data_IF_150971008519
#
_entry.id   IF_150971008519
#
_cell.length_a   1.000
_cell.length_b   1.000
_cell.length_c   1.000
_cell.angle_alpha   90.00
_cell.angle_beta   90.00
_cell.angle_gamma   90.00
#
_symmetry.space_group_name_H-M   'P 1'
#
loop_
_entity.id
_entity.type
_entity.pdbx_description
1 polymer ?
#
# COMPACT_ATOMS: atom_id res chain seq x y z
N UNK A 1 14.19 -1.82 -12.23
CA UNK A 1 13.55 -0.49 -11.88
C UNK A 1 13.79 -0.74 -10.46
N UNK A 2 13.09 -1.14 -9.71
CA UNK A 2 12.95 -1.82 -7.88
C UNK A 2 13.65 -1.99 -7.29
N UNK A 3 14.66 -2.83 -8.16
CA UNK A 3 15.91 -3.42 -7.22
C UNK A 3 16.97 -2.22 -7.68
N UNK A 4 17.01 -1.22 -7.79
CA UNK A 4 18.15 -0.20 -7.93
C UNK A 4 17.39 1.28 -6.97
N UNK A 5 15.99 1.39 -6.67
CA UNK A 5 15.64 1.68 -6.01
C UNK A 5 15.57 1.34 -4.43
N UNK A 6 15.84 -0.33 -4.47
CA UNK A 6 16.04 -0.94 -3.06
C UNK A 6 17.03 -1.30 -2.70
N UNK A 7 18.19 -0.77 -3.24
CA UNK A 7 19.76 -1.82 -3.77
C UNK A 7 19.89 -1.72 -2.15
N UNK A 8 19.92 -1.24 -1.30
CA UNK A 8 20.05 -1.30 0.33
C UNK A 8 19.73 -2.17 0.82
N UNK A 9 18.25 -2.83 0.42
CA UNK A 9 17.10 -3.55 1.01
C UNK A 9 17.95 -4.70 -0.09
N UNK A 10 18.17 -4.91 -1.29
CA UNK A 10 18.18 -5.92 -2.08
C UNK A 10 20.11 -6.44 -1.25
N UNK A 11 20.76 -5.75 -0.28
CA UNK A 11 22.02 -5.71 -0.07
C UNK A 11 21.46 -6.71 1.03
N UNK A 12 20.61 -5.80 2.40
CA UNK A 12 20.76 -6.70 3.50
C UNK A 12 19.66 -8.33 2.99
N UNK A 13 18.70 -8.46 2.15
CA UNK A 13 18.66 -9.88 1.83
C UNK A 13 19.58 -10.67 0.92
N UNK A 14 20.17 -9.83 0.69
CA UNK A 14 21.41 -10.99 0.28
C UNK A 14 22.70 -11.79 1.55
N UNK A 15 22.84 -10.33 2.05
CA UNK A 15 23.32 -10.87 3.53
C UNK A 15 22.84 -11.75 4.16
N UNK A 16 21.51 -11.50 4.45
CA UNK A 16 21.06 -12.61 5.18
C UNK A 16 20.66 -13.77 4.89
N UNK A 17 21.14 -14.31 3.54
CA UNK A 17 21.18 -15.41 2.58
C UNK A 17 19.89 -15.80 1.49
N UNK A 18 19.06 -14.66 1.75
CA UNK A 18 18.32 -14.87 0.66
C UNK A 18 18.80 -14.78 -0.98
N UNK A 19 18.18 -16.06 -1.61
CA UNK A 19 18.07 -15.28 -3.42
C UNK A 19 17.33 -14.07 -3.69
N UNK A 20 17.85 -13.33 -3.89
CA UNK A 20 17.12 -12.21 -4.21
C UNK A 20 17.26 -12.53 -6.05
N UNK A 21 16.04 -12.59 -7.19
CA UNK A 21 15.92 -12.75 -8.25
C UNK A 21 14.91 -11.88 -8.96
N UNK A 22 15.99 -10.85 -9.56
CA UNK A 22 15.41 -9.51 -10.12
C UNK A 22 14.51 -10.22 -11.18
N UNK A 23 13.27 -9.31 -11.17
CA UNK A 23 12.08 -9.94 -12.64
C UNK A 23 13.16 -8.62 -14.02
N UNK A 24 13.16 -9.20 -14.66
CA UNK A 24 13.52 -8.12 -16.16
C UNK A 24 12.70 -7.96 -17.35
N UNK A 25 11.45 -8.32 -16.96
CA UNK A 25 10.39 -8.29 -17.68
C UNK A 25 9.18 -7.18 -17.25
N UNK A 26 7.93 -6.91 -18.23
CA UNK A 26 7.37 -5.62 -18.17
C UNK A 26 7.92 -4.36 -17.78
N UNK A 27 7.56 -3.77 -16.81
CA UNK A 27 7.53 -2.37 -16.22
C UNK A 27 9.01 -2.60 -15.35
N UNK A 28 9.59 -3.89 -14.53
CA UNK A 28 10.24 -4.37 -13.80
C UNK A 28 9.88 -3.26 -12.29
N UNK A 29 8.54 -3.16 -11.96
CA UNK A 29 8.08 -3.10 -10.50
C UNK A 29 7.25 -4.00 -10.35
N UNK A 30 7.05 -4.10 -8.67
CA UNK A 30 6.12 -4.09 -7.79
C UNK A 30 5.11 -5.56 -8.37
N UNK A 31 4.48 -4.48 -9.52
CA UNK A 31 3.16 -5.72 -10.15
C UNK A 31 3.74 -6.71 -10.92
N UNK A 32 4.97 -6.68 -11.54
CA UNK A 32 5.42 -7.79 -12.51
C UNK A 32 6.31 -9.03 -11.42
N UNK A 33 7.29 -8.34 -9.88
CA UNK A 33 7.70 -9.08 -9.43
C UNK A 33 6.41 -9.74 -9.00
N UNK A 34 5.25 -9.26 -8.27
CA UNK A 34 3.96 -9.86 -7.85
C UNK A 34 3.81 -11.01 -8.95
N UNK A 35 3.14 -10.74 -9.99
CA UNK A 35 3.40 -12.04 -11.25
C UNK A 35 4.13 -12.74 -11.17
N UNK A 36 5.48 -12.89 -11.28
CA UNK A 36 6.35 -14.33 -10.92
C UNK A 36 6.55 -14.51 -9.92
N UNK A 37 6.15 -13.98 -8.79
CA UNK A 37 6.16 -14.69 -7.45
C UNK A 37 4.93 -15.57 -7.59
N UNK A 38 3.62 -15.29 -7.81
CA UNK A 38 2.73 -15.50 -7.78
C UNK A 38 2.87 -17.23 -8.94
N UNK A 39 3.47 -16.82 -10.10
CA UNK A 39 3.74 -18.04 -11.06
C UNK A 39 4.89 -18.81 -11.32
N UNK A 40 5.58 -18.60 -10.05
CA UNK A 40 6.90 -19.25 -9.70
C UNK A 40 6.16 -20.49 -8.91
N UNK A 41 5.48 -19.93 -7.67
CA UNK A 41 4.84 -20.40 -6.48
C UNK A 41 3.17 -21.42 -7.41
N UNK A 42 2.92 -21.57 -8.32
CA UNK A 42 1.89 -22.07 -8.71
C UNK A 42 2.29 -23.37 -9.32
N UNK A 43 3.67 -23.01 -10.17
CA UNK A 43 4.19 -23.97 -10.70
C UNK A 43 5.07 -24.83 -10.07
N UNK A 44 5.37 -24.45 -8.17
CA UNK A 44 5.96 -25.28 -7.27
C UNK A 44 5.49 -25.28 -6.22
N UNK A 45 4.17 -25.48 -5.99
CA UNK A 45 3.65 -25.90 -4.88
C UNK A 45 3.25 -26.68 -4.01
N UNK A 46 3.82 -27.73 -4.60
CA UNK A 46 4.19 -28.84 -3.68
C UNK A 46 5.53 -29.00 -2.86
N UNK A 47 6.32 -27.74 -3.09
CA UNK A 47 7.56 -27.76 -2.00
C UNK A 47 7.31 -26.36 -2.09
N UNK A 48 6.99 -25.39 -2.41
CA UNK A 48 7.19 -23.78 -2.17
C UNK A 48 5.89 -22.92 -1.65
N UNK A 49 6.24 -22.72 -0.59
CA UNK A 49 5.33 -21.74 0.15
C UNK A 49 5.75 -20.07 -0.32
N UNK A 50 4.13 -19.84 -0.60
CA UNK A 50 4.05 -17.99 -0.63
C UNK A 50 3.70 -17.26 0.56
N UNK A 51 4.86 -16.45 0.39
CA UNK A 51 4.36 -15.49 1.49
C UNK A 51 4.51 -13.94 0.60
N UNK A 52 3.27 -13.18 0.77
CA UNK A 52 3.31 -12.10 0.76
C UNK A 52 2.83 -11.27 1.65
N UNK A 53 3.63 -9.59 1.19
CA UNK A 53 3.07 -8.58 2.16
C UNK A 53 2.53 -7.61 2.13
N UNK A 54 1.62 -7.42 1.28
CA UNK A 54 0.37 -6.50 0.74
C UNK A 54 -1.20 -7.35 1.36
N UNK A 55 -1.90 -6.37 0.97
CA UNK A 55 -3.60 -6.85 1.19
C UNK A 55 -3.78 -7.05 0.18
N UNK A 56 -3.48 -7.25 -1.38
CA UNK A 56 -3.56 -7.94 -2.47
C UNK A 56 -3.44 -9.54 -2.57
N UNK A 57 -4.29 -9.73 -3.72
CA UNK A 57 -3.87 -11.83 -4.31
C UNK A 57 -4.94 -12.04 -4.11
N UNK A 58 -5.22 -13.50 -4.21
CA UNK A 58 -6.67 -14.19 -4.12
C UNK A 58 -7.04 -14.77 -2.42
N UNK A 59 -8.29 -14.69 -2.11
CA UNK A 59 -8.66 -15.16 -0.91
C UNK A 59 -7.44 -16.42 -0.70
N UNK A 60 -7.68 -16.34 0.80
CA UNK A 60 -7.22 -15.65 1.91
C UNK A 60 -6.89 -14.94 2.42
N UNK A 61 -5.32 -14.54 1.11
CA UNK A 61 -4.59 -13.27 1.83
C UNK A 61 -4.50 -12.27 1.96
N UNK A 62 -5.52 -11.37 1.33
CA UNK A 62 -6.14 -9.86 1.78
C UNK A 62 -6.56 -10.00 3.42
N UNK A 63 -7.45 -11.53 4.06
CA UNK A 63 -7.92 -11.62 5.24
C UNK A 63 -6.35 -12.04 6.18
N UNK A 64 -5.88 -12.39 5.64
CA UNK A 64 -4.30 -13.05 6.60
C UNK A 64 -3.38 -12.00 7.18
N UNK A 65 -3.17 -11.24 5.95
CA UNK A 65 -2.33 -9.60 5.33
C UNK A 65 -2.81 -8.78 6.71
N UNK A 66 -4.00 -8.19 6.34
CA UNK A 66 -5.29 -7.50 7.34
C UNK A 66 -5.13 -7.78 8.77
N UNK A 67 -5.31 -9.01 8.91
CA UNK A 67 -5.26 -10.01 10.00
C UNK A 67 -3.93 -9.60 11.01
N UNK A 68 -2.60 -10.20 10.29
CA UNK A 68 -1.28 -9.83 10.96
C UNK A 68 -0.89 -8.39 11.11
N UNK A 69 -2.00 -7.19 10.35
CA UNK A 69 -1.30 -6.07 10.47
C UNK A 69 -2.14 -4.95 11.41
N UNK A 70 -3.04 -5.80 11.72
CA UNK A 70 -4.03 -5.49 12.90
C UNK A 70 -3.40 -4.99 14.36
N UNK A 71 -2.09 -5.39 14.52
CA UNK A 71 -1.52 -5.04 15.52
C UNK A 71 -0.95 -3.98 15.41
N UNK A 72 -0.79 -3.26 14.16
CA UNK A 72 -0.61 -1.99 13.90
C UNK A 72 -2.07 -0.94 14.85
N UNK A 73 -2.91 -1.25 14.25
CA UNK A 73 -4.32 -0.76 14.88
C UNK A 73 -4.56 -0.56 16.55
N UNK A 74 -4.40 -2.06 16.84
CA UNK A 74 -4.53 -2.14 18.20
C UNK A 74 -3.20 -1.84 19.29
N UNK A 75 -2.35 -1.40 18.82
CA UNK A 75 -1.38 -1.14 19.75
C UNK A 75 -1.83 0.54 19.58
N UNK A 76 -1.87 1.25 18.55
CA UNK A 76 -2.22 2.79 18.03
C UNK A 76 -3.17 3.17 19.60
N UNK A 77 -4.38 2.16 19.16
CA UNK A 77 -5.67 2.48 19.80
C UNK A 77 -4.87 2.20 21.57
N UNK A 78 -4.41 1.15 21.77
CA UNK A 78 -3.96 1.10 23.15
C UNK A 78 -3.14 2.82 23.59
N UNK A 79 -2.64 2.80 23.15
CA UNK A 79 -1.05 3.75 23.38
C UNK A 79 -1.87 5.61 23.26
N UNK A 80 -3.00 5.47 22.07
CA UNK A 80 -3.60 6.61 21.99
C UNK A 80 -4.62 6.94 23.28
N UNK A 81 -5.28 6.01 24.01
CA UNK A 81 -6.20 6.11 25.29
C UNK A 81 -5.35 6.09 26.55
N UNK A 82 -4.54 5.62 26.40
CA UNK A 82 -3.61 5.87 27.81
C UNK A 82 -2.69 6.98 27.85
N UNK A 83 -1.98 7.96 26.68
CA UNK A 83 -2.13 8.85 26.61
C UNK A 83 -2.64 10.32 26.96
N UNK A 84 -3.79 10.08 26.02
CA UNK A 84 -5.16 10.85 25.99
C UNK A 84 -6.27 10.75 26.37
N UNK A 85 -6.18 9.64 27.19
CA UNK A 85 -7.65 9.17 27.21
C UNK A 85 -8.73 9.32 26.90
N UNK A 86 -8.65 9.82 25.44
CA UNK A 86 -9.73 9.64 24.61
C UNK A 86 -9.30 8.95 23.09
N UNK A 87 -9.96 8.32 21.93
CA UNK A 87 -9.71 8.30 20.76
C UNK A 87 -9.69 9.61 19.93
N UNK A 88 -8.74 9.48 18.75
CA UNK A 88 -7.88 10.43 18.08
C UNK A 88 -9.48 10.79 17.25
N UNK A 89 -9.82 12.08 16.55
CA UNK A 89 -10.66 12.54 15.82
C UNK A 89 -10.76 11.72 14.17
N UNK A 90 -9.16 11.05 13.83
CA UNK A 90 -8.58 11.33 12.65
C UNK A 90 -7.39 10.16 12.68
N UNK A 91 -7.71 8.63 11.63
CA UNK A 91 -6.48 8.03 11.74
C UNK A 91 -5.88 7.98 10.00
N UNK A 92 -4.91 8.37 10.21
CA UNK A 92 -4.31 8.67 8.45
C UNK A 92 -3.91 7.55 8.07
N UNK A 93 -3.78 7.23 6.91
CA UNK A 93 -2.41 5.96 6.35
C UNK A 93 -1.99 6.41 5.03
N UNK A 94 -1.41 5.85 4.84
CA UNK A 94 -1.23 5.82 3.29
C UNK A 94 -1.34 4.39 2.54
N UNK A 95 -1.52 4.21 1.63
CA UNK A 95 -2.64 3.45 0.48
C UNK A 95 -1.43 3.01 -0.56
N UNK A 96 -0.64 2.22 -0.69
CA UNK A 96 -0.65 1.55 -2.42
C UNK A 96 -1.40 0.11 -2.47
N UNK A 97 -0.77 -1.20 -1.71
CA UNK A 97 -1.86 -2.16 -2.03
C UNK A 97 -2.90 -1.92 -0.53
N UNK A 98 -2.21 -1.23 0.46
CA UNK A 98 -3.16 -0.76 1.64
C UNK A 98 -3.03 -1.56 3.06
N UNK A 99 -1.95 -2.14 2.90
CA UNK A 99 -1.57 -3.14 4.24
C UNK A 99 -1.31 -2.86 5.26
N UNK A 100 -0.96 -1.58 5.32
CA UNK A 100 -0.05 -1.06 6.61
C UNK A 100 -2.16 -0.20 6.99
N UNK A 101 -2.48 0.76 6.44
CA UNK A 101 -3.69 1.22 6.06
C UNK A 101 -5.03 0.55 6.88
N UNK A 102 -4.96 -0.63 6.46
CA UNK A 102 -6.06 -1.68 7.15
C UNK A 102 -5.89 -2.03 7.87
N UNK A 103 -4.29 -2.01 8.59
CA UNK A 103 -4.12 -3.22 9.51
C UNK A 103 -4.51 -1.77 10.81
N UNK A 104 -4.35 -0.47 10.50
CA UNK A 104 -4.26 0.76 11.55
C UNK A 104 -5.75 0.71 11.60
N UNK A 105 -6.45 0.45 10.52
CA UNK A 105 -8.16 1.29 10.52
C UNK A 105 -8.93 0.15 11.10
N UNK A 106 -8.67 -1.34 11.07
CA UNK A 106 -9.17 -2.39 11.78
C UNK A 106 -9.66 -2.50 12.61
N UNK A 107 -9.02 -1.51 13.77
CA UNK A 107 -9.30 -1.12 15.33
C UNK A 107 -9.67 0.18 15.71
N UNK A 108 -10.56 1.18 14.37
CA UNK A 108 -11.15 2.27 14.35
C UNK A 108 -12.26 2.13 13.65
N UNK A 109 -12.52 1.48 12.60
CA UNK A 109 -13.82 1.43 11.70
C UNK A 109 -15.16 1.56 12.27
N UNK A 110 -15.10 0.72 13.64
CA UNK A 110 -16.48 0.50 14.35
C UNK A 110 -16.49 1.97 15.49
N UNK A 111 -15.91 2.31 15.32
CA UNK A 111 -15.68 4.30 16.24
C UNK A 111 -16.40 5.14 15.30
N UNK A 112 -17.24 5.58 15.62
CA UNK A 112 -18.45 6.41 14.76
C UNK A 112 -17.70 8.11 15.44
N UNK A 113 -17.20 8.24 16.45
CA UNK A 113 -16.41 9.20 16.50
C UNK A 113 -15.00 9.26 15.95
N UNK A 114 -14.69 8.85 14.95
CA UNK A 114 -12.93 8.21 14.41
C UNK A 114 -13.51 8.36 12.83
N UNK A 115 -12.72 9.25 11.99
CA UNK A 115 -12.84 9.23 10.72
C UNK A 115 -11.56 8.42 10.48
N UNK A 116 -11.24 7.58 9.51
CA UNK A 116 -10.78 6.78 8.74
C UNK A 116 -10.41 7.53 7.64
N UNK A 117 -8.63 7.81 7.33
CA UNK A 117 -8.40 8.74 6.07
C UNK A 117 -7.32 7.55 5.54
N UNK A 118 -7.58 7.03 4.21
CA UNK A 118 -6.42 6.71 3.18
C UNK A 118 -6.03 7.50 1.98
N UNK A 119 -4.48 7.95 2.02
CA UNK A 119 -3.63 8.53 1.00
C UNK A 119 -3.39 8.00 0.23
N UNK A 120 -3.51 8.28 -1.14
CA UNK A 120 -2.88 7.47 -2.18
C UNK A 120 -1.96 8.52 -3.12
N UNK A 121 -1.13 8.00 -3.77
CA UNK A 121 0.26 8.74 -4.17
C UNK A 121 -0.92 9.31 -5.65
N UNK A 122 -1.16 10.12 -5.41
CA UNK A 122 -0.90 11.50 -6.42
C UNK A 122 0.17 11.73 -7.62
N UNK A 123 1.22 11.31 -7.64
CA UNK A 123 1.90 11.03 -8.07
C UNK A 123 2.69 12.69 -8.97
N UNK A 124 2.37 13.04 -10.29
CA UNK A 124 3.03 14.33 -10.90
C UNK A 124 1.69 14.96 -10.96
N UNK A 125 0.50 13.78 -10.50
CA UNK A 125 -0.89 14.92 -10.44
C UNK A 125 -1.84 14.26 -10.93
N UNK A 126 -3.13 13.94 -10.65
CA UNK A 126 -4.04 12.98 -10.89
C UNK A 126 -4.37 13.27 -12.74
N UNK A 127 -4.32 14.75 -13.03
CA UNK A 127 -4.89 15.04 -14.24
C UNK A 127 -3.36 14.71 -15.83
N UNK A 128 -2.31 13.65 -15.00
CA UNK A 128 -1.17 13.25 -15.50
C UNK A 128 -1.32 11.73 -15.49
N UNK A 129 -0.50 11.15 -16.44
CA UNK A 129 -0.67 9.57 -15.92
C UNK A 129 0.21 9.07 -15.34
N UNK A 130 0.75 10.14 -14.47
CA UNK A 130 1.88 9.38 -13.84
C UNK A 130 1.52 9.47 -12.07
N UNK A 131 0.46 8.63 -11.85
CA UNK A 131 0.23 8.44 -10.59
C UNK A 131 -0.38 7.16 -10.15
N UNK A 132 -0.38 6.71 -8.68
CA UNK A 132 -0.93 5.19 -8.46
C UNK A 132 -2.39 5.03 -7.29
N UNK A 133 -3.30 6.62 -7.45
CA UNK A 133 -4.21 6.82 -7.02
C UNK A 133 -5.56 5.50 -7.83
N UNK A 134 -5.50 4.37 -7.33
CA UNK A 134 -6.60 3.28 -7.66
C UNK A 134 -8.11 3.60 -7.57
N UNK A 135 -8.18 4.39 -6.42
CA UNK A 135 -9.05 4.61 -5.38
C UNK A 135 -9.61 6.22 -6.29
N UNK A 136 -9.53 6.54 -6.63
CA UNK A 136 -9.67 8.31 -7.42
C UNK A 136 -9.86 7.92 -8.84
N UNK A 137 -9.10 6.71 -9.65
CA UNK A 137 -9.23 7.12 -11.00
C UNK A 137 -9.16 6.17 -11.56
N UNK A 138 -9.31 5.03 -11.07
CA UNK A 138 -9.31 3.44 -10.99
C UNK A 138 -10.49 2.59 -11.45
N UNK A 139 -10.87 1.67 -12.13
CA UNK A 139 -11.72 1.13 -11.95
C UNK A 139 -12.15 0.05 -11.94
N UNK A 140 -13.28 -0.78 -11.38
CA UNK A 140 -12.85 -2.41 -10.64
C UNK A 140 -12.74 -3.22 -12.13
N UNK A 141 -11.87 -4.36 -11.97
CA UNK A 141 -10.75 -5.09 -12.43
C UNK A 141 -10.53 -6.48 -11.54
N UNK A 142 -9.64 -7.11 -12.36
CA UNK A 142 -9.08 -8.28 -11.86
C UNK A 142 -7.73 -8.42 -11.90
N UNK A 143 -6.85 -8.36 -10.78
CA UNK A 143 -5.13 -8.33 -10.80
C UNK A 143 -4.73 -9.20 -9.75
N UNK A 144 -4.00 -9.89 -10.03
CA UNK A 144 -3.33 -10.71 -9.03
C UNK A 144 -4.25 -11.86 -8.39
N UNK A 145 -5.24 -12.21 -8.83
CA UNK A 145 -6.28 -12.85 -8.76
C UNK A 145 -7.23 -12.78 -7.54
N UNK A 146 -7.47 -10.84 -7.68
CA UNK A 146 -8.66 -10.28 -6.67
C UNK A 146 -9.56 -9.45 -8.02
N UNK A 147 -10.81 -9.40 -7.40
CA UNK A 147 -11.50 -8.46 -7.85
C UNK A 147 -12.00 -6.68 -6.96
N UNK A 148 -10.81 -6.05 -7.57
CA UNK A 148 -10.65 -4.26 -6.99
C UNK A 148 -10.44 -3.06 -7.99
N UNK A 149 -10.34 -1.93 -7.38
CA UNK A 149 -10.37 -0.86 -8.36
C UNK A 149 -8.80 -1.22 -8.62
N UNK A 150 -8.69 -0.89 -9.55
CA UNK A 150 -6.96 -0.71 -10.69
C UNK A 150 -6.92 0.29 -11.38
N UNK A 151 -5.91 0.65 -12.21
CA UNK A 151 -5.52 1.56 -13.19
C UNK A 151 -5.68 0.62 -14.33
N UNK A 152 -6.54 0.65 -15.43
CA UNK A 152 -6.70 -0.05 -16.82
C UNK A 152 -6.86 0.93 -17.16
N UNK A 153 -6.73 0.72 -19.14
CA UNK A 153 -7.52 1.27 -19.97
C UNK A 153 -9.13 0.71 -20.00
N UNK A 154 -9.47 1.24 -21.20
CA UNK A 154 -10.82 0.36 -22.16
C UNK A 154 -10.98 -0.80 -22.55
N UNK A 155 -9.42 -1.49 -22.60
CA UNK A 155 -9.24 -2.81 -22.78
C UNK A 155 -9.22 -3.48 -21.74
N UNK A 156 -9.18 -2.92 -20.46
CA UNK A 156 -8.71 -3.83 -19.48
C UNK A 156 -6.98 -3.79 -19.14
N UNK A 157 -6.60 -3.21 -19.82
CA UNK A 157 -4.76 -3.52 -19.94
C UNK A 157 -4.87 -2.44 -18.63
N UNK A 158 -4.03 -3.26 -17.83
CA UNK A 158 -3.01 -2.21 -16.67
C UNK A 158 -1.81 -1.54 -17.28
N UNK A 159 -2.76 -0.66 -16.55
CA UNK A 159 -1.64 0.97 -16.40
C UNK A 159 -0.77 0.77 -15.66
N UNK A 160 0.76 1.38 -16.08
CA UNK A 160 1.41 1.43 -15.28
C UNK A 160 1.21 2.86 -14.20
N UNK A 161 1.90 2.75 -12.51
CA UNK A 161 1.14 3.42 -12.08
C UNK A 161 2.77 4.00 -11.83
N UNK A 162 2.67 5.34 -11.21
CA UNK A 162 4.20 5.99 -10.76
C UNK A 162 3.96 6.46 -8.74
N UNK A 163 4.18 6.70 -8.36
CA UNK A 163 4.94 7.20 -7.08
C UNK A 163 6.59 7.22 -6.96
N UNK A 164 7.05 8.73 -6.33
CA UNK A 164 8.58 8.70 -5.80
C UNK A 164 8.45 7.61 -4.51
N UNK A 165 7.37 6.94 -4.12
CA UNK A 165 7.73 5.91 -2.98
C UNK A 165 7.76 4.65 -3.76
N UNK A 166 8.28 4.26 -3.77
CA UNK A 166 8.47 2.69 -4.40
C UNK A 166 7.21 2.01 -3.76
N UNK A 167 6.74 1.66 -2.55
CA UNK A 167 6.03 0.64 -2.05
C UNK A 167 4.23 1.68 -2.25
N UNK A 168 4.52 2.27 -2.79
CA UNK A 168 2.99 3.11 -3.20
C UNK A 168 2.75 3.38 -4.69
N UNK A 169 3.75 2.46 -5.21
CA UNK A 169 4.12 2.55 -7.19
C UNK A 169 3.52 1.08 -7.47
N UNK A 170 1.82 1.10 -7.22
CA UNK A 170 1.49 -0.53 -7.69
C UNK A 170 0.03 0.27 -7.60
N UNK A 171 -0.72 -0.47 -9.27
CA UNK A 171 -1.59 0.31 -10.02
C UNK A 171 -3.10 -0.62 -9.46
N UNK A 172 -2.84 -1.26 -8.63
CA UNK A 172 -4.32 -1.60 -7.50
C UNK A 172 -3.82 -1.50 -6.10
N UNK A 173 -5.29 -1.96 -5.59
CA UNK A 173 -5.37 -1.93 -3.67
C UNK A 173 -5.96 -3.08 -3.76
N UNK A 174 -5.72 -3.24 -2.08
CA UNK A 174 -6.51 -4.62 -1.77
C UNK A 174 -8.50 -4.16 -1.58
N UNK A 175 -8.45 -5.58 -1.80
CA UNK A 175 -10.33 -5.88 -2.14
C UNK A 175 -10.93 -5.25 -0.78
N UNK A 176 -10.53 -5.17 0.27
CA UNK A 176 -10.83 -4.64 1.38
C UNK A 176 -11.37 -2.67 1.36
N UNK A 177 -10.34 -2.29 0.63
CA UNK A 177 -10.23 -0.69 0.78
C UNK A 177 -11.23 -0.46 -0.50
N UNK A 178 -11.15 -1.26 -1.74
CA UNK A 178 -12.76 -1.27 -2.50
C UNK A 178 -13.83 -1.55 -1.77
N UNK A 179 -13.79 -2.07 -0.89
CA UNK A 179 -15.60 -2.52 -0.07
C UNK A 179 -15.60 -1.32 0.69
N UNK A 180 -14.40 -0.69 0.97
CA UNK A 180 -14.66 0.30 2.30
C UNK A 180 -14.91 1.46 1.38
N UNK A 181 -14.03 1.82 0.42
CA UNK A 181 -14.30 2.95 -0.77
C UNK A 181 -16.45 3.20 -0.96
N UNK A 182 -16.49 1.86 -1.66
CA UNK A 182 -18.37 1.84 -2.16
C UNK A 182 -18.82 2.07 -1.09
N UNK A 183 -18.82 1.57 0.21
CA UNK A 183 -19.31 1.80 1.54
C UNK A 183 -19.29 3.64 2.05
N UNK A 184 -18.18 3.98 1.62
CA UNK A 184 -18.24 5.31 2.24
C UNK A 184 -17.47 5.00 3.78
N UNK A 185 -16.79 4.18 4.32
CA UNK A 185 -16.88 3.84 5.58
C UNK A 185 -15.55 4.50 6.08
N UNK A 186 -14.50 5.24 4.88
CA UNK A 186 -12.97 4.94 5.04
C UNK A 186 -13.23 6.22 3.98
N UNK A 187 -12.64 7.59 4.21
CA UNK A 187 -12.49 8.92 3.08
C UNK A 187 -11.03 7.90 2.51
N UNK A 188 -11.14 8.40 1.14
CA UNK A 188 -9.81 8.34 0.22
C UNK A 188 -9.41 9.41 -0.05
N UNK A 189 -8.26 9.72 -0.54
CA UNK A 189 -7.77 11.49 -1.02
C UNK A 189 -6.16 10.41 -1.37
N UNK A 190 -5.82 12.39 -2.06
CA UNK A 190 -4.28 11.81 -2.24
C UNK A 190 -3.84 13.19 -2.55
N UNK A 191 -2.28 13.16 -2.02
CA UNK A 191 -1.27 13.89 -2.32
C UNK A 191 -0.34 13.50 -3.63
N UNK A 192 0.19 14.90 -3.90
CA UNK A 192 1.40 14.58 -5.15
C UNK A 192 2.97 14.41 -4.07
N UNK A 193 3.52 13.91 -5.42
CA UNK A 193 5.16 13.74 -4.96
C UNK A 193 6.00 14.64 -4.25
N UNK A 194 5.51 16.20 -4.72
CA UNK A 194 5.86 17.19 -4.07
C UNK A 194 5.18 17.76 -2.64
N UNK A 195 4.11 17.45 -2.78
CA UNK A 195 3.30 17.58 -1.14
C UNK A 195 3.88 16.10 -0.27
N UNK A 196 4.28 15.62 -0.48
CA UNK A 196 4.66 14.21 0.34
C UNK A 196 6.15 14.78 0.77
N UNK A 197 7.18 15.12 -0.48
CA UNK A 197 8.40 15.45 -0.11
C UNK A 197 8.40 16.84 0.89
N UNK A 198 7.45 17.54 0.93
CA UNK A 198 7.46 18.62 1.41
C UNK A 198 7.08 18.27 2.96
N UNK A 199 6.33 17.28 3.10
CA UNK A 199 5.77 16.85 4.31
C UNK A 199 6.78 16.15 5.11
N UNK A 200 7.55 15.23 4.10
CA UNK A 200 9.05 14.38 4.65
C UNK A 200 9.55 15.67 5.24
N UNK A 201 10.01 16.68 4.86
CA UNK A 201 11.13 17.50 5.16
C UNK A 201 10.65 18.16 6.52
N UNK A 202 9.41 18.91 6.53
CA UNK A 202 8.42 19.55 7.68
C UNK A 202 8.77 18.47 8.92
N UNK A 203 7.71 16.88 8.97
CA UNK A 203 8.31 15.94 9.90
C UNK A 203 9.54 16.16 10.31
N UNK A 204 10.71 15.50 9.51
CA UNK A 204 11.98 15.82 9.65
C UNK A 204 12.60 16.72 10.59
N UNK A 205 12.33 18.15 10.23
CA UNK A 205 12.37 19.40 10.98
C UNK A 205 11.98 19.70 12.62
N UNK A 206 10.67 19.97 12.65
CA UNK A 206 9.76 19.73 13.44
C UNK A 206 9.71 18.45 14.76
N UNK A 207 9.89 17.17 14.65
CA UNK A 207 9.73 16.52 15.42
C UNK A 207 11.24 15.24 15.94
N UNK A 208 12.15 15.89 14.42
CA UNK A 208 13.19 14.94 14.47
C UNK A 208 13.14 13.71 13.88
N UNK A 209 12.21 12.96 12.80
CA UNK A 209 11.74 11.99 12.59
C UNK A 209 12.03 11.97 11.41
N UNK A 210 12.62 11.12 10.30
CA UNK A 210 13.11 11.03 9.17
C UNK A 210 12.14 9.71 8.74
N UNK A 211 11.37 10.09 8.43
CA UNK A 211 9.66 9.00 7.55
C UNK A 211 10.40 8.24 6.86
N UNK A 212 9.36 7.32 6.33
CA UNK A 212 9.82 6.73 5.10
C UNK A 212 8.46 8.21 3.92
N UNK A 213 8.96 7.49 2.51
CA UNK A 213 8.58 8.16 1.55
C UNK A 213 6.83 7.94 1.62
N UNK A 214 6.92 6.23 1.95
CA UNK A 214 5.49 5.87 2.05
C UNK A 214 4.92 6.77 3.01
N UNK A 215 4.94 6.94 4.39
CA UNK A 215 4.65 7.31 5.30
C UNK A 215 4.39 9.44 5.29
N UNK A 216 5.36 9.45 4.55
CA UNK A 216 4.92 11.36 4.09
C UNK A 216 4.03 11.05 3.47
N UNK A 217 3.42 10.75 2.76
CA UNK A 217 1.99 10.71 2.04
C UNK A 217 1.13 10.91 3.27
N UNK A 218 1.08 10.70 4.25
CA UNK A 218 -0.10 10.54 5.26
C UNK A 218 0.15 11.88 6.68
N UNK A 219 1.21 12.66 6.06
CA UNK A 219 1.48 13.77 7.48
C UNK A 219 0.80 14.92 6.83
#
# INVERSE_FOLDING_TARGET
>A
KDVERQELNVFRMKLLGAKVVAVESGSKTLKDAMNEAIRYWVTNARDTFYIIGTVAGPHPYPMMVRDFQAIIGYESRKQILEKENRLPDYVVACIGGGSNSIGMFSHFLEDKSVTCVGIEAGGLGLDTPSHGSCLALGTPGILHGQCSYLLQDEDGQVLEAHSISAGLDYPGVGPEHSFHKDNKTVIYDNITDKEALDAFVWLSQKEGIIPAFESAHAI
#
